data_IF_109494729142
#
_entry.id   IF_109494729142
#
_cell.length_a   1.000
_cell.length_b   1.000
_cell.length_c   1.000
_cell.angle_alpha   90.00
_cell.angle_beta   90.00
_cell.angle_gamma   90.00
#
_symmetry.space_group_name_H-M   'P 1'
#
loop_
_entity.id
_entity.type
_entity.pdbx_description
1 polymer ?
#
# COMPACT_ATOMS: atom_id res chain seq x y z
N UNK A 1 0.78 -13.38 0.25
CA UNK A 1 -0.54 -12.54 0.08
C UNK A 1 0.02 -11.61 0.29
N UNK A 2 -0.49 -10.56 -0.75
CA UNK A 2 0.34 -9.16 -1.16
C UNK A 2 -0.55 -8.33 0.02
N UNK A 3 0.45 -7.22 1.56
CA UNK A 3 -0.41 -6.48 1.90
C UNK A 3 0.91 -5.07 1.66
N UNK A 4 0.12 -4.18 1.76
CA UNK A 4 0.46 -2.96 1.61
C UNK A 4 0.23 -2.41 2.75
N UNK A 5 0.95 -1.02 3.58
CA UNK A 5 1.28 -0.72 4.97
C UNK A 5 1.69 1.09 4.21
N UNK A 6 1.03 2.09 4.21
CA UNK A 6 1.72 3.20 4.47
C UNK A 6 1.47 4.33 5.84
N UNK A 7 2.64 4.32 6.71
CA UNK A 7 2.59 5.00 7.74
C UNK A 7 2.31 6.82 7.20
N UNK A 8 1.22 7.36 7.85
CA UNK A 8 0.90 8.37 8.07
C UNK A 8 1.65 9.20 9.15
N UNK A 9 1.81 10.11 9.17
CA UNK A 9 1.31 11.07 10.79
C UNK A 9 0.79 11.62 11.84
N UNK A 10 -0.56 11.56 11.07
CA UNK A 10 -1.79 11.81 11.49
C UNK A 10 -2.81 11.14 10.91
N UNK A 11 -3.68 10.68 11.93
CA UNK A 11 -5.01 10.48 11.25
C UNK A 11 -5.93 10.85 10.52
N UNK A 12 -5.76 12.00 9.89
CA UNK A 12 -6.99 12.69 8.58
C UNK A 12 -5.99 12.45 7.40
N UNK A 13 -4.82 12.33 7.37
CA UNK A 13 -3.87 12.16 6.15
C UNK A 13 -3.90 10.41 6.48
N UNK A 14 -4.28 9.57 6.90
CA UNK A 14 -4.41 8.33 6.29
C UNK A 14 -6.19 7.85 6.07
N UNK A 15 -6.77 8.96 6.64
CA UNK A 15 -8.01 8.80 5.85
C UNK A 15 -8.50 9.24 4.60
N UNK A 16 -7.86 10.56 4.55
CA UNK A 16 -7.80 10.62 3.60
C UNK A 16 -7.19 10.22 2.19
N UNK A 17 -6.01 9.48 2.47
CA UNK A 17 -5.31 8.21 1.32
C UNK A 17 -6.21 7.07 0.84
N UNK A 18 -7.22 6.64 2.51
CA UNK A 18 -7.43 5.52 2.50
C UNK A 18 -8.66 5.87 1.51
N UNK A 19 -9.79 7.00 1.50
CA UNK A 19 -10.51 7.49 0.66
C UNK A 19 -9.99 7.75 -0.98
N UNK A 20 -9.37 8.02 -1.22
CA UNK A 20 -8.90 8.29 -2.75
C UNK A 20 -8.40 6.98 -3.39
N UNK A 21 -7.65 5.59 -2.21
CA UNK A 21 -7.44 4.24 -2.49
C UNK A 21 -8.56 3.39 -2.90
N UNK A 22 -9.70 4.08 -2.29
CA UNK A 22 -11.22 3.39 -2.00
C UNK A 22 -11.78 3.38 -3.61
N UNK A 23 -11.25 4.97 -4.44
CA UNK A 23 -11.74 5.17 -5.96
C UNK A 23 -10.91 4.72 -7.02
N UNK A 24 -9.95 4.25 -6.71
CA UNK A 24 -8.95 4.00 -7.49
C UNK A 24 -9.47 2.65 -8.31
N UNK A 25 -9.15 2.56 -9.43
CA UNK A 25 -8.66 1.12 -10.42
C UNK A 25 -7.77 0.15 -10.27
N UNK A 26 -8.43 -0.84 -9.98
CA UNK A 26 -7.08 -2.57 -9.32
C UNK A 26 -6.05 -2.33 -9.88
N UNK A 27 -5.66 -1.57 -11.21
CA UNK A 27 -4.51 -1.36 -12.32
C UNK A 27 -3.60 -0.11 -10.72
N UNK A 28 -4.48 0.88 -10.73
CA UNK A 28 -3.09 1.66 -10.19
C UNK A 28 -2.81 1.13 -8.76
N UNK A 29 -3.65 0.42 -8.05
CA UNK A 29 -3.61 -0.68 -6.33
C UNK A 29 -1.75 -1.28 -6.62
N UNK A 30 -2.33 -2.17 -8.16
CA UNK A 30 -0.93 -3.22 -8.22
C UNK A 30 -0.02 -1.78 -8.82
N UNK A 31 0.09 -1.06 -9.66
CA UNK A 31 1.32 -0.16 -9.25
C UNK A 31 1.86 0.75 -8.43
N UNK A 32 0.93 0.59 -7.32
CA UNK A 32 1.69 1.00 -5.85
C UNK A 32 2.18 0.46 -5.39
N UNK A 33 2.05 -1.06 -5.47
CA UNK A 33 2.69 -2.10 -4.94
C UNK A 33 4.00 -2.28 -5.18
N UNK A 34 4.12 -2.04 -7.12
CA UNK A 34 5.38 -2.61 -7.78
C UNK A 34 6.26 -1.24 -7.80
N UNK A 35 5.68 -0.40 -7.13
CA UNK A 35 6.25 0.69 -7.42
C UNK A 35 7.27 0.88 -5.75
N UNK A 36 6.77 0.65 -4.66
CA UNK A 36 6.72 0.52 -3.31
C UNK A 36 7.81 -1.01 -3.14
N UNK A 37 7.91 -2.18 -3.91
CA UNK A 37 8.23 -3.34 -3.44
C UNK A 37 8.84 -3.96 -5.07
N UNK A 38 9.87 -3.36 -5.58
CA UNK A 38 10.13 -3.18 -7.14
C UNK A 38 10.70 -4.49 -6.91
N UNK A 39 11.16 -5.02 -6.02
CA UNK A 39 12.32 -6.60 -6.01
C UNK A 39 10.74 -7.17 -5.78
N UNK A 40 9.83 -7.47 -5.42
CA UNK A 40 8.64 -8.20 -5.21
C UNK A 40 8.98 -9.28 -4.28
N UNK A 41 9.08 -9.45 -3.22
CA UNK A 41 9.86 -9.69 -1.92
C UNK A 41 8.67 -9.74 -0.88
N UNK A 42 8.64 -10.70 -0.71
CA UNK A 42 7.50 -11.89 0.31
C UNK A 42 7.83 -11.13 1.40
N UNK A 43 7.68 -9.70 2.13
CA UNK A 43 7.77 -9.05 3.05
C UNK A 43 7.14 -9.93 4.57
N UNK A 44 6.15 -11.53 3.91
CA UNK A 44 5.53 -11.63 5.11
C UNK A 44 6.84 -12.39 5.88
N UNK A 45 7.66 -13.06 5.50
CA UNK A 45 8.90 -13.69 6.02
C UNK A 45 9.84 -12.71 7.07
N UNK A 46 9.90 -11.52 6.95
CA UNK A 46 10.44 -10.35 7.44
C UNK A 46 9.69 -10.05 8.94
N UNK A 47 8.37 -10.53 8.87
CA UNK A 47 7.51 -10.11 9.83
C UNK A 47 7.42 -11.28 11.24
N UNK A 48 7.99 -12.17 10.58
CA UNK A 48 8.15 -13.40 11.97
C UNK A 48 9.72 -13.28 12.84
#
# INVERSE_FOLDING_TARGET
MLVWYELHPTMESAITREKQLKKWNRAWKLQLIEENNVSWQDLWFDII
#
